data_IF_461679892090
#
_entry.id   IF_461679892090
#
_cell.length_a   1.000
_cell.length_b   1.000
_cell.length_c   1.000
_cell.angle_alpha   90.00
_cell.angle_beta   90.00
_cell.angle_gamma   90.00
#
_symmetry.space_group_name_H-M   'P 1'
#
loop_
_entity.id
_entity.type
_entity.pdbx_description
1 polymer ?
#
# COMPACT_ATOMS: atom_id res chain seq x y z
N UNK A 1 -1.21 15.31 6.79
CA UNK A 1 0.00 15.32 7.11
C UNK A 1 0.91 15.42 5.75
N UNK A 2 1.75 16.32 5.59
CA UNK A 2 2.58 16.46 4.49
C UNK A 2 3.81 15.18 4.69
N UNK A 3 3.59 14.01 5.10
CA UNK A 3 4.78 13.33 5.38
C UNK A 3 5.81 13.01 4.14
N UNK A 4 5.25 12.81 2.92
CA UNK A 4 5.45 12.46 1.42
C UNK A 4 6.74 13.47 1.46
N UNK A 5 6.28 15.04 1.36
CA UNK A 5 6.70 16.49 1.17
C UNK A 5 8.31 16.70 1.74
N UNK A 6 7.92 15.82 3.41
CA UNK A 6 9.63 15.81 4.22
C UNK A 6 10.32 14.95 3.37
N UNK A 7 9.68 13.55 3.21
CA UNK A 7 10.35 12.88 3.22
C UNK A 7 11.34 12.91 1.57
N UNK A 8 10.56 13.66 0.89
CA UNK A 8 11.28 13.91 -0.60
C UNK A 8 12.41 15.12 -0.81
N UNK A 9 12.37 15.63 0.21
CA UNK A 9 12.62 17.20 0.46
C UNK A 9 14.19 16.91 1.67
N UNK A 10 14.01 15.81 2.20
CA UNK A 10 15.23 14.96 2.73
C UNK A 10 16.01 13.95 2.60
N UNK A 11 16.05 13.64 1.25
CA UNK A 11 16.70 12.59 0.61
C UNK A 11 17.40 12.84 0.18
N UNK A 12 18.95 12.16 0.25
CA UNK A 12 19.71 12.48 -0.44
C UNK A 12 19.41 11.98 -2.22
N UNK A 13 19.94 12.49 -3.12
CA UNK A 13 19.91 11.87 -4.63
C UNK A 13 20.74 10.69 -4.36
N UNK A 14 22.00 10.65 -4.16
CA UNK A 14 22.59 8.93 -3.69
C UNK A 14 21.65 7.95 -3.38
N UNK A 15 20.64 8.41 -2.72
CA UNK A 15 20.07 6.99 -2.05
C UNK A 15 18.61 7.06 -1.82
N UNK A 16 18.20 7.85 -3.20
CA UNK A 16 16.71 7.87 -3.66
C UNK A 16 16.29 6.39 -3.88
N UNK A 17 16.92 5.42 -4.51
CA UNK A 17 16.55 4.12 -4.78
C UNK A 17 16.81 3.28 -3.84
N UNK A 18 17.39 3.39 -2.65
CA UNK A 18 17.37 2.53 -1.05
C UNK A 18 16.66 3.11 -0.51
N UNK A 19 15.96 4.30 -0.22
CA UNK A 19 14.69 5.06 0.47
C UNK A 19 13.49 4.23 0.38
N UNK A 20 12.46 4.16 1.12
CA UNK A 20 11.73 3.62 1.10
C UNK A 20 10.25 4.19 -0.31
N UNK A 21 9.56 3.66 -0.96
CA UNK A 21 8.89 4.50 -2.09
C UNK A 21 7.60 4.85 -1.22
N UNK A 22 7.34 6.24 -0.81
CA UNK A 22 6.30 6.54 0.00
C UNK A 22 5.07 6.31 -0.53
N UNK A 23 5.21 7.24 -1.92
CA UNK A 23 4.42 7.20 -2.45
C UNK A 23 3.41 6.08 -3.42
N UNK A 24 4.35 5.37 -3.68
CA UNK A 24 3.85 3.80 -4.31
C UNK A 24 3.28 2.86 -3.02
N UNK A 25 3.79 2.73 -2.41
CA UNK A 25 2.75 2.39 -0.96
C UNK A 25 1.96 2.82 -0.74
N UNK A 26 1.95 3.85 -0.31
CA UNK A 26 0.67 4.43 -0.62
C UNK A 26 -0.46 4.55 -1.54
N UNK A 27 -0.46 4.59 -2.50
CA UNK A 27 -1.35 4.50 -3.97
C UNK A 27 -1.34 2.69 -3.43
N UNK A 28 -0.70 1.98 -3.47
CA UNK A 28 -0.61 0.43 -2.71
C UNK A 28 -1.88 0.10 -1.99
N UNK A 29 -1.62 1.33 -0.99
CA UNK A 29 -2.35 0.28 0.49
C UNK A 29 -4.29 1.48 -0.34
N UNK A 30 -4.06 2.60 -1.07
CA UNK A 30 -5.42 3.10 -1.38
C UNK A 30 -6.15 1.68 -2.49
N UNK A 31 -5.30 1.28 -3.61
CA UNK A 31 -5.66 0.22 -4.45
C UNK A 31 -6.68 -0.88 -3.33
N UNK A 32 -5.72 -1.15 -2.17
CA UNK A 32 -6.10 -2.44 -1.78
C UNK A 32 -7.44 -1.99 -1.15
N UNK A 33 -7.67 -1.18 -0.29
CA UNK A 33 -9.04 -0.31 0.10
C UNK A 33 -10.19 -0.38 -0.95
N UNK A 34 -9.58 -0.04 -1.87
CA UNK A 34 -11.17 0.16 -2.77
C UNK A 34 -11.54 -1.25 -3.61
N UNK A 35 -10.51 -2.09 -3.77
CA UNK A 35 -10.48 -3.27 -4.10
C UNK A 35 -11.02 -4.44 -3.07
N UNK A 36 -11.28 -4.15 -2.00
CA UNK A 36 -11.65 -4.62 -1.17
C UNK A 36 -12.99 -5.15 -1.03
N UNK A 37 -14.11 -5.79 -1.08
CA UNK A 37 -15.30 -6.28 -1.26
C UNK A 37 -16.03 -5.18 0.27
N UNK A 38 -17.34 -4.61 0.04
CA UNK A 38 -17.97 -4.37 0.78
C UNK A 38 -18.52 -5.50 2.02
N UNK A 39 -18.48 -4.61 3.09
CA UNK A 39 -18.41 -5.27 4.28
C UNK A 39 -20.25 -6.03 4.71
N UNK A 40 -20.95 -5.93 3.37
CA UNK A 40 -22.64 -6.60 3.25
C UNK A 40 -22.58 -7.75 3.25
N UNK A 41 -21.48 -8.95 2.73
CA UNK A 41 -21.41 -10.56 3.21
C UNK A 41 -20.89 -10.75 4.10
N UNK A 42 -21.29 -11.26 5.22
CA UNK A 42 -20.78 -11.97 6.39
C UNK A 42 -19.58 -13.02 5.90
N UNK A 43 -18.24 -12.49 5.84
CA UNK A 43 -17.51 -13.84 5.95
C UNK A 43 -16.57 -13.20 7.15
N UNK A 44 -16.78 -13.34 8.22
CA UNK A 44 -15.84 -13.32 9.47
C UNK A 44 -14.85 -14.54 8.86
N UNK A 45 -14.05 -14.52 8.57
CA UNK A 45 -13.50 -15.70 7.71
C UNK A 45 -12.16 -15.19 7.08
N UNK A 46 -10.70 -15.41 7.65
CA UNK A 46 -9.74 -15.28 7.19
C UNK A 46 -9.27 -14.03 6.07
N UNK A 47 -8.71 -13.15 6.47
CA UNK A 47 -7.85 -11.83 6.19
C UNK A 47 -6.81 -12.67 5.54
N UNK A 48 -6.29 -14.01 5.88
CA UNK A 48 -5.06 -14.67 4.73
C UNK A 48 -5.64 -14.41 3.49
N UNK A 49 -6.80 -15.09 3.46
CA UNK A 49 -7.30 -15.14 2.26
C UNK A 49 -7.15 -13.05 1.18
N UNK A 50 -7.33 -12.83 2.02
CA UNK A 50 -7.45 -11.25 1.14
C UNK A 50 -6.78 -10.76 1.18
N UNK A 51 -4.96 -11.19 1.53
CA UNK A 51 -3.72 -10.84 1.94
C UNK A 51 -3.42 -11.96 0.95
N UNK A 52 -3.61 -12.80 0.62
CA UNK A 52 -2.87 -13.48 -0.36
C UNK A 52 -3.26 -13.25 -1.70
N UNK A 53 -4.59 -12.95 -2.17
CA UNK A 53 -5.53 -12.46 -2.92
C UNK A 53 -4.74 -10.78 -3.38
N UNK A 54 -4.20 -10.41 -2.56
CA UNK A 54 -3.90 -8.95 -2.63
C UNK A 54 -2.54 -8.78 -2.98
N UNK A 55 -1.28 -10.10 -2.21
CA UNK A 55 -0.50 -10.13 -2.75
C UNK A 55 -0.46 -10.62 -5.17
N UNK A 56 -1.41 -11.65 -4.72
CA UNK A 56 -1.05 -12.04 -5.99
C UNK A 56 -1.50 -11.49 -6.77
N UNK A 57 -2.12 -10.32 -7.17
CA UNK A 57 -2.48 -9.15 -7.55
C UNK A 57 -1.35 -8.06 -8.15
N UNK A 58 -0.01 -8.56 -7.70
CA UNK A 58 0.92 -7.77 -7.64
C UNK A 58 1.94 -8.87 -8.52
N UNK A 59 1.58 -10.18 -9.38
CA UNK A 59 2.78 -11.15 -10.04
C UNK A 59 2.19 -10.78 -11.46
#
# INVERSE_FOLDING_TARGET
MKFAEHLSAHITPEWRKQYILYEDMKTMLYNAVERMPSNEGSYAGNNEYLFKRFVHSFG
#
